data_IF_443606234417
#
_entry.id   IF_443606234417
#
_cell.length_a   1.000
_cell.length_b   1.000
_cell.length_c   1.000
_cell.angle_alpha   90.00
_cell.angle_beta   90.00
_cell.angle_gamma   90.00
#
_symmetry.space_group_name_H-M   'P 1'
#
loop_
_entity.id
_entity.type
_entity.pdbx_description
1 polymer ?
#
# COMPACT_ATOMS: atom_id res chain seq x y z
N UNK A 1 -2.28 21.76 27.92
CA UNK A 1 -0.93 22.61 27.03
C UNK A 1 -1.50 23.68 26.31
N UNK A 2 -1.44 24.83 26.55
CA UNK A 2 -1.67 25.94 25.70
C UNK A 2 -0.70 26.47 24.88
N UNK A 3 -0.87 26.44 23.58
CA UNK A 3 -0.27 26.52 22.72
C UNK A 3 0.00 27.81 22.34
N UNK A 4 1.02 28.93 22.80
CA UNK A 4 0.75 30.35 22.21
C UNK A 4 1.58 30.95 20.68
N UNK A 5 0.84 31.20 20.26
CA UNK A 5 1.24 31.46 18.91
C UNK A 5 2.16 32.96 18.89
N UNK A 6 3.54 32.90 17.66
CA UNK A 6 4.62 33.73 17.63
C UNK A 6 3.66 34.99 17.78
N UNK A 7 2.70 35.53 17.32
CA UNK A 7 2.24 36.86 18.08
C UNK A 7 1.24 37.37 19.04
N UNK A 8 1.75 36.19 20.23
CA UNK A 8 1.09 36.57 21.47
C UNK A 8 0.13 36.01 22.03
N UNK A 9 -1.00 35.51 20.79
CA UNK A 9 -2.18 34.80 20.78
C UNK A 9 -2.41 33.72 21.32
N UNK A 10 -3.32 33.59 22.71
CA UNK A 10 -3.59 32.17 23.36
C UNK A 10 -4.46 31.44 22.33
N UNK A 11 -4.13 30.55 21.79
CA UNK A 11 -5.15 29.71 21.22
C UNK A 11 -5.75 28.98 22.14
N UNK A 12 -6.42 29.64 22.98
CA UNK A 12 -7.21 29.08 24.24
C UNK A 12 -8.94 29.13 24.36
N UNK A 13 -9.16 27.98 23.73
CA UNK A 13 -10.63 27.60 23.78
C UNK A 13 -10.96 26.35 23.28
N UNK A 14 -10.59 25.79 23.99
CA UNK A 14 -11.25 24.07 24.14
C UNK A 14 -12.50 24.50 23.95
N UNK A 15 -13.60 24.96 22.78
CA UNK A 15 -14.86 23.94 22.82
C UNK A 15 -14.27 22.58 22.43
N UNK A 16 -14.81 22.05 23.81
CA UNK A 16 -14.87 20.71 24.69
C UNK A 16 -16.26 20.20 23.77
N UNK A 17 -15.81 19.81 22.37
CA UNK A 17 -16.69 19.06 21.91
C UNK A 17 -17.34 18.37 22.66
N UNK A 18 -18.36 17.23 22.50
CA UNK A 18 -18.75 15.92 23.45
C UNK A 18 -17.98 14.75 23.12
N UNK A 19 -16.87 15.01 22.65
CA UNK A 19 -15.86 13.74 22.79
C UNK A 19 -15.10 13.76 23.64
N UNK A 20 -14.27 12.83 24.73
CA UNK A 20 -13.36 12.84 25.23
C UNK A 20 -12.11 13.12 24.32
N UNK A 21 -11.00 14.01 24.94
CA UNK A 21 -10.16 13.89 23.71
C UNK A 21 -9.23 12.12 23.91
N UNK A 22 -9.13 11.99 22.32
CA UNK A 22 -8.20 11.09 21.76
C UNK A 22 -6.80 11.90 22.35
N UNK A 23 -5.61 10.33 22.63
CA UNK A 23 -4.26 10.27 22.85
C UNK A 23 -3.26 9.74 21.25
N UNK A 24 -2.82 9.79 20.61
CA UNK A 24 -1.77 9.02 19.93
C UNK A 24 -0.95 8.78 20.43
N UNK A 25 -1.18 7.46 20.74
CA UNK A 25 0.17 6.84 22.04
C UNK A 25 1.57 6.61 21.16
N UNK A 26 1.42 6.19 20.02
CA UNK A 26 2.47 5.32 19.22
C UNK A 26 2.11 5.52 17.33
N UNK A 27 3.33 5.41 16.54
CA UNK A 27 2.92 5.58 14.93
C UNK A 27 4.11 4.78 14.86
N UNK A 28 3.82 4.22 13.36
CA UNK A 28 4.89 3.98 12.60
C UNK A 28 4.41 4.10 10.95
N UNK A 29 5.71 4.09 10.22
CA UNK A 29 5.56 4.20 8.86
C UNK A 29 6.29 3.25 8.12
N UNK A 30 5.74 2.62 6.90
CA UNK A 30 6.77 2.01 5.95
C UNK A 30 6.17 2.83 4.50
N UNK A 31 7.35 3.58 4.10
CA UNK A 31 7.44 4.83 2.76
C UNK A 31 8.42 3.52 1.56
N UNK A 32 7.96 4.69 0.74
CA UNK A 32 9.47 4.59 -0.20
C UNK A 32 10.71 4.91 0.38
N UNK A 33 12.04 4.37 0.16
CA UNK A 33 12.97 5.05 0.88
C UNK A 33 13.15 5.01 2.45
N UNK A 34 12.01 4.76 3.57
CA UNK A 34 11.66 5.01 5.02
C UNK A 34 11.25 3.51 5.37
N UNK A 35 12.04 2.47 5.96
CA UNK A 35 11.29 1.09 6.35
C UNK A 35 10.33 1.85 7.89
N UNK A 36 10.57 3.12 8.50
CA UNK A 36 10.30 3.29 9.77
C UNK A 36 9.81 4.97 9.47
N UNK A 37 9.23 5.58 11.02
CA UNK A 37 9.06 6.97 10.69
C UNK A 37 10.00 7.58 11.22
N UNK A 38 10.85 7.59 12.23
CA UNK A 38 12.10 8.20 11.89
C UNK A 38 12.84 8.79 11.02
N UNK A 39 13.05 7.27 10.02
CA UNK A 39 13.51 7.16 8.55
C UNK A 39 12.78 8.62 7.43
N UNK A 40 11.30 8.28 7.81
CA UNK A 40 10.54 9.06 6.90
C UNK A 40 10.51 10.35 7.58
N UNK A 41 10.64 10.96 8.73
CA UNK A 41 10.41 11.85 9.03
C UNK A 41 11.63 12.93 8.70
N UNK A 42 13.66 11.79 8.74
CA UNK A 42 14.28 12.41 8.34
C UNK A 42 14.05 12.53 6.46
N UNK A 43 13.63 11.72 5.56
CA UNK A 43 13.38 12.24 4.90
C UNK A 43 12.89 13.67 4.16
N UNK A 44 12.14 13.76 4.92
CA UNK A 44 11.30 15.00 4.92
C UNK A 44 12.22 16.16 5.13
N UNK A 45 13.07 16.09 6.27
CA UNK A 45 13.80 17.55 6.55
C UNK A 45 14.71 17.49 5.84
N UNK A 46 15.22 16.27 5.02
CA UNK A 46 16.31 16.38 4.21
C UNK A 46 15.72 17.14 2.54
N UNK A 47 14.55 16.90 2.25
CA UNK A 47 13.93 16.98 1.35
C UNK A 47 14.36 15.88 0.27
N UNK A 48 14.40 14.59 0.74
CA UNK A 48 14.51 13.29 0.15
C UNK A 48 13.38 13.34 -0.67
N UNK A 49 13.77 12.93 -2.56
CA UNK A 49 12.76 13.04 -3.49
C UNK A 49 13.44 11.44 -3.80
N UNK A 50 11.66 9.93 -3.11
CA UNK A 50 12.03 9.12 -3.44
C UNK A 50 11.03 8.81 -4.74
N UNK A 51 10.74 9.65 -5.73
CA UNK A 51 10.51 9.35 -7.05
C UNK A 51 11.39 8.82 -7.55
N UNK A 52 11.43 7.96 -8.66
CA UNK A 52 12.29 7.47 -9.64
C UNK A 52 11.72 6.91 -11.11
N UNK A 53 12.34 6.38 -11.83
CA UNK A 53 11.72 5.87 -12.69
C UNK A 53 11.59 4.54 -12.36
N UNK A 54 10.44 3.62 -12.85
CA UNK A 54 10.28 2.33 -12.94
C UNK A 54 11.19 1.32 -13.03
N UNK A 55 10.87 0.38 -11.94
CA UNK A 55 12.01 -0.52 -11.21
C UNK A 55 11.51 -1.60 -12.54
N UNK A 56 12.67 -2.22 -13.16
CA UNK A 56 12.56 -3.25 -13.96
C UNK A 56 11.47 -4.55 -13.62
N UNK A 57 10.72 -5.64 -14.26
CA UNK A 57 9.73 -6.02 -13.66
C UNK A 57 8.52 -5.62 -12.99
N UNK A 58 8.20 -4.51 -12.71
CA UNK A 58 7.20 -3.79 -11.80
C UNK A 58 5.94 -3.73 -12.52
N UNK A 59 6.43 -4.06 -14.45
CA UNK A 59 5.06 -4.20 -15.36
C UNK A 59 5.10 -5.57 -15.73
N UNK A 60 4.19 -5.64 -15.74
CA UNK A 60 3.10 -7.49 -15.74
C UNK A 60 4.15 -8.03 -17.52
N UNK A 61 4.85 -6.63 -18.36
CA UNK A 61 4.98 -7.10 -19.33
C UNK A 61 5.40 -6.01 -20.35
N UNK A 62 6.03 -5.62 -21.37
CA UNK A 62 6.93 -4.78 -21.76
C UNK A 62 5.86 -3.35 -21.78
N UNK A 63 6.61 -2.22 -21.40
CA UNK A 63 5.90 -0.85 -21.24
C UNK A 63 5.60 -0.35 -22.07
N UNK A 64 5.64 -0.86 -23.67
CA UNK A 64 4.86 0.02 -24.50
C UNK A 64 3.64 -0.33 -24.17
N UNK A 65 3.02 -1.42 -23.76
CA UNK A 65 1.76 -1.38 -23.02
C UNK A 65 1.05 -1.07 -22.52
N UNK A 66 1.59 -0.38 -21.62
CA UNK A 66 0.93 0.45 -20.91
C UNK A 66 1.47 1.73 -21.20
N UNK A 67 2.32 2.17 -21.30
CA UNK A 67 2.95 3.44 -21.51
C UNK A 67 3.02 4.30 -23.10
N UNK A 68 2.73 5.36 -23.19
CA UNK A 68 2.77 6.25 -24.15
C UNK A 68 3.15 7.62 -23.99
N UNK A 69 3.72 8.72 -24.95
CA UNK A 69 4.66 9.63 -24.55
C UNK A 69 2.67 10.77 -24.30
N UNK A 70 3.15 11.47 -24.00
CA UNK A 70 1.54 12.41 -23.40
C UNK A 70 1.81 13.49 -22.22
N UNK A 71 0.85 13.66 -21.72
CA UNK A 71 0.99 15.00 -20.57
C UNK A 71 -0.55 15.32 -20.50
N UNK A 72 -0.37 15.77 -18.94
CA UNK A 72 -1.64 15.89 -18.77
C UNK A 72 -2.89 16.91 -19.33
N UNK A 73 -4.24 16.36 -19.90
CA UNK A 73 -5.13 16.46 -20.59
C UNK A 73 -4.52 16.51 -21.91
N UNK A 74 -3.79 15.32 -22.38
CA UNK A 74 -3.21 15.25 -23.54
C UNK A 74 -2.56 13.74 -23.67
N UNK A 75 -3.39 12.73 -23.47
CA UNK A 75 -3.30 11.28 -22.80
C UNK A 75 -3.51 9.81 -24.07
N UNK A 76 -2.86 9.08 -24.75
CA UNK A 76 -3.33 7.93 -25.13
C UNK A 76 -4.15 7.37 -24.79
N UNK A 77 -4.99 6.74 -24.83
CA UNK A 77 -6.05 5.94 -24.12
C UNK A 77 -5.79 4.64 -23.69
N UNK A 78 -6.18 4.16 -22.48
CA UNK A 78 -5.54 2.94 -21.49
C UNK A 78 -4.08 2.81 -21.56
N UNK A 79 -3.27 3.91 -21.87
CA UNK A 79 -1.71 3.99 -21.47
C UNK A 79 -1.43 5.21 -19.99
N UNK A 80 -0.95 5.08 -19.96
CA UNK A 80 -0.44 6.25 -18.76
C UNK A 80 0.85 6.88 -19.29
N UNK A 81 1.02 8.27 -19.55
CA UNK A 81 2.17 8.96 -19.60
C UNK A 81 3.35 8.93 -18.99
N UNK A 82 3.20 8.81 -17.43
CA UNK A 82 4.40 8.59 -16.37
C UNK A 82 4.71 7.16 -16.15
N UNK A 83 6.46 7.15 -16.43
CA UNK A 83 7.28 6.40 -15.94
C UNK A 83 7.99 6.29 -14.90
N UNK A 84 7.79 7.35 -13.84
CA UNK A 84 7.94 7.39 -12.60
C UNK A 84 7.13 6.95 -11.53
N UNK A 85 7.60 6.67 -10.04
CA UNK A 85 6.92 6.74 -8.98
C UNK A 85 7.87 6.24 -7.91
N UNK A 86 7.29 6.40 -6.59
CA UNK A 86 7.87 5.83 -5.76
C UNK A 86 7.60 4.42 -4.98
N UNK A 87 8.90 3.92 -4.55
CA UNK A 87 8.58 2.00 -4.31
C UNK A 87 8.75 1.82 -3.23
N UNK A 88 7.75 0.97 -2.41
CA UNK A 88 8.65 0.11 -1.31
C UNK A 88 9.50 -0.41 -1.59
N UNK A 89 11.04 -0.95 -1.49
CA UNK A 89 11.68 -1.78 -1.82
C UNK A 89 12.53 -2.52 -0.35
N UNK A 90 13.21 -3.57 -0.94
CA UNK A 90 13.67 -4.04 0.22
C UNK A 90 12.75 -4.61 1.40
N UNK A 91 11.21 -4.66 1.53
CA UNK A 91 10.65 -4.88 2.67
C UNK A 91 10.73 -6.64 2.67
N UNK A 92 10.85 -7.41 4.12
CA UNK A 92 11.00 -8.81 4.05
C UNK A 92 10.50 -8.95 5.37
N UNK A 93 8.97 -10.01 5.30
CA UNK A 93 8.68 -10.06 6.40
C UNK A 93 9.15 -11.36 6.92
N UNK A 94 9.15 -11.13 8.62
CA UNK A 94 9.63 -11.98 9.10
C UNK A 94 8.80 -12.86 9.42
N UNK A 95 8.52 -13.95 8.43
CA UNK A 95 7.65 -15.15 8.72
C UNK A 95 8.02 -15.89 10.53
N UNK A 96 9.47 -15.63 10.90
CA UNK A 96 9.17 -16.54 11.94
C UNK A 96 8.80 -15.99 13.20
N UNK A 97 8.53 -14.76 13.00
CA UNK A 97 7.79 -14.03 14.05
C UNK A 97 6.41 -14.31 14.07
N UNK A 98 6.13 -14.32 13.05
CA UNK A 98 4.31 -14.51 12.49
C UNK A 98 3.93 -15.92 12.53
N UNK A 99 5.37 -16.83 12.88
CA UNK A 99 4.81 -18.55 12.60
C UNK A 99 4.02 -18.61 11.56
N UNK A 100 3.93 -17.81 9.83
CA UNK A 100 4.00 -18.21 8.83
C UNK A 100 4.19 -18.60 8.10
N UNK A 101 3.93 -20.28 7.58
CA UNK A 101 4.76 -20.52 6.35
C UNK A 101 5.02 -19.68 5.33
N UNK A 102 5.97 -19.74 4.51
CA UNK A 102 6.90 -19.10 3.66
C UNK A 102 5.75 -19.67 2.08
N UNK A 103 5.23 -21.14 2.43
CA UNK A 103 3.85 -21.13 1.07
C UNK A 103 2.89 -20.55 1.46
N UNK A 104 2.33 -20.06 2.25
CA UNK A 104 1.31 -19.30 2.61
C UNK A 104 1.83 -17.82 2.44
N UNK A 105 2.70 -17.20 2.82
CA UNK A 105 3.09 -15.98 2.44
C UNK A 105 3.14 -15.54 0.41
N UNK A 106 3.34 -16.79 0.29
CA UNK A 106 3.81 -16.32 -1.65
C UNK A 106 1.97 -16.36 -2.19
N UNK A 107 1.10 -16.33 -1.29
CA UNK A 107 -0.65 -16.12 -1.81
C UNK A 107 -0.85 -15.14 -0.98
N UNK A 108 -0.56 -14.38 -0.01
CA UNK A 108 -1.03 -13.56 1.06
C UNK A 108 -0.62 -11.91 -0.21
N UNK A 109 -1.28 -11.01 0.02
CA UNK A 109 -0.84 -9.27 -0.67
C UNK A 109 0.01 -9.33 0.11
N UNK A 110 1.05 -8.39 -0.71
CA UNK A 110 1.82 -7.64 -0.04
C UNK A 110 1.54 -6.90 1.14
N UNK A 111 0.11 -5.69 0.59
CA UNK A 111 -0.27 -4.82 1.60
C UNK A 111 -1.04 -5.47 3.07
N UNK A 112 -0.96 -6.81 2.81
CA UNK A 112 -1.81 -7.51 4.02
C UNK A 112 -0.53 -7.54 4.70
N UNK A 113 0.66 -8.03 4.78
CA UNK A 113 1.90 -8.55 5.47
C UNK A 113 2.67 -7.23 5.73
N UNK A 114 2.23 -5.86 4.77
CA UNK A 114 2.65 -4.20 5.49
C UNK A 114 1.83 -4.01 6.66
N UNK A 115 0.44 -4.01 6.07
CA UNK A 115 -0.46 -3.91 7.62
C UNK A 115 -0.09 -4.51 8.77
N UNK A 116 0.20 -5.97 8.50
CA UNK A 116 0.59 -6.68 10.16
C UNK A 116 1.86 -6.10 10.42
N UNK A 117 2.74 -5.89 10.09
CA UNK A 117 4.07 -5.39 9.99
C UNK A 117 4.12 -3.37 10.38
N UNK A 118 3.20 -2.73 9.93
CA UNK A 118 3.23 -1.28 10.49
C UNK A 118 2.33 -1.58 11.85
N UNK A 119 1.39 -2.17 12.03
CA UNK A 119 0.88 -2.40 13.01
C UNK A 119 1.45 -2.65 14.14
N UNK A 120 2.41 -3.66 14.10
CA UNK A 120 2.73 -4.00 15.19
C UNK A 120 3.55 -3.22 15.67
N UNK A 121 4.53 -2.37 14.46
CA UNK A 121 5.91 -1.05 14.89
C UNK A 121 5.50 -0.36 15.77
N UNK A 122 3.81 0.10 15.30
CA UNK A 122 2.93 0.92 15.85
C UNK A 122 2.70 0.64 17.64
N UNK A 123 2.45 -0.22 17.87
CA UNK A 123 2.01 -0.98 18.70
C UNK A 123 3.57 -1.21 19.99
N UNK A 124 4.72 -1.51 19.46
CA UNK A 124 5.77 -1.14 19.87
C UNK A 124 6.27 0.03 20.02
N UNK A 125 6.23 0.94 19.85
CA UNK A 125 6.07 2.09 19.65
C UNK A 125 5.80 3.49 20.65
N UNK A 126 4.48 2.48 20.87
CA UNK A 126 3.58 2.86 22.06
C UNK A 126 3.76 2.18 23.56
N UNK A 127 4.72 1.39 23.33
CA UNK A 127 5.32 0.23 24.34
C UNK A 127 4.49 -0.86 24.55
N UNK A 128 4.02 -1.58 23.60
CA UNK A 128 3.02 -2.86 24.00
C UNK A 128 3.58 -3.51 22.48
N UNK A 129 5.16 -3.96 22.68
CA UNK A 129 5.39 -4.72 21.99
C UNK A 129 5.31 -6.30 22.44
N UNK A 130 6.43 -7.11 21.75
CA UNK A 130 6.06 -8.61 22.58
C UNK A 130 7.43 -8.38 24.15
N UNK A 131 8.08 -7.47 24.42
CA UNK A 131 9.06 -7.58 25.14
C UNK A 131 8.06 -6.47 26.35
N UNK A 132 7.01 -5.41 25.48
CA UNK A 132 6.43 -4.12 26.33
C UNK A 132 5.27 -4.65 27.13
N UNK A 133 4.60 -3.56 27.62
CA UNK A 133 3.62 -3.49 28.57
C UNK A 133 2.36 -4.62 27.69
N UNK A 134 1.97 -5.40 28.42
CA UNK A 134 0.57 -6.43 28.51
C UNK A 134 -0.66 -5.47 27.52
N UNK A 135 -0.51 -5.97 26.55
CA UNK A 135 -2.26 -5.77 25.74
C UNK A 135 -3.79 -6.27 26.32
N UNK A 136 -4.45 -5.43 26.37
CA UNK A 136 -6.02 -6.67 26.98
C UNK A 136 -6.58 -6.36 25.44
N UNK A 137 -6.41 -7.16 24.62
CA UNK A 137 -6.97 -7.63 23.45
C UNK A 137 -8.86 -7.34 23.70
N UNK A 138 -9.21 -7.50 24.49
CA UNK A 138 -10.68 -7.65 25.07
C UNK A 138 -11.26 -5.20 24.57
N UNK A 139 -10.00 -4.67 24.72
CA UNK A 139 -10.10 -3.24 24.65
C UNK A 139 -9.30 -3.02 23.54
N UNK A 140 -9.20 -3.53 22.71
CA UNK A 140 -8.56 -2.94 21.54
C UNK A 140 -9.53 -2.95 20.11
N UNK A 141 -9.73 -2.05 19.45
CA UNK A 141 -10.17 -2.22 18.37
C UNK A 141 -9.12 -1.99 17.46
N UNK A 142 -9.19 -2.81 15.89
CA UNK A 142 -8.56 -2.53 14.75
C UNK A 142 -8.96 -1.82 13.61
N UNK A 143 -8.77 -0.57 12.96
CA UNK A 143 -9.43 0.14 11.98
C UNK A 143 -8.45 -0.24 10.56
N UNK A 144 -8.36 -0.87 9.31
CA UNK A 144 -8.10 -0.54 8.46
C UNK A 144 -8.83 0.34 7.79
N UNK A 145 -7.86 0.97 6.46
CA UNK A 145 -8.31 1.45 5.32
C UNK A 145 -7.69 1.16 4.35
N UNK A 146 -8.31 0.83 2.83
CA UNK A 146 -7.66 0.54 1.92
C UNK A 146 -8.23 0.94 0.75
N UNK A 147 -7.54 1.70 -0.02
CA UNK A 147 -7.79 2.07 -1.35
C UNK A 147 -7.95 1.52 -2.36
N UNK A 148 -8.21 0.24 -2.69
CA UNK A 148 -8.55 -0.28 -4.17
C UNK A 148 -8.09 -2.21 -3.93
N UNK A 149 -7.16 -2.48 -2.96
CA UNK A 149 -6.82 -3.73 -2.67
C UNK A 149 -5.53 -3.93 -3.12
N UNK A 150 -4.92 -4.91 -3.12
CA UNK A 150 -3.42 -5.30 -3.81
C UNK A 150 -3.36 -6.04 -5.29
N UNK A 151 -2.05 -6.23 -5.14
CA UNK A 151 -1.52 -7.07 -6.34
C UNK A 151 -2.29 -8.35 -6.80
N UNK A 152 -2.83 -9.14 -5.44
CA UNK A 152 -3.61 -10.03 -5.95
C UNK A 152 -4.97 -10.00 -6.38
N UNK A 153 -5.57 -8.86 -6.59
CA UNK A 153 -6.86 -8.11 -6.69
C UNK A 153 -6.85 -8.30 -8.19
N UNK A 154 -6.21 -7.88 -9.18
CA UNK A 154 -5.69 -8.00 -10.08
C UNK A 154 -5.55 -9.39 -11.44
N UNK A 155 -4.92 -10.33 -10.45
CA UNK A 155 -4.74 -11.74 -11.09
C UNK A 155 -6.24 -12.38 -10.58
N UNK A 156 -6.70 -11.95 -9.65
CA UNK A 156 -8.35 -12.24 -8.82
C UNK A 156 -8.99 -12.15 -10.29
N UNK A 157 -9.32 -10.82 -10.27
CA UNK A 157 -10.16 -10.50 -11.30
C UNK A 157 -9.96 -11.04 -12.53
N UNK A 158 -8.80 -11.41 -13.35
CA UNK A 158 -8.41 -11.91 -14.16
C UNK A 158 -9.40 -13.35 -14.73
N UNK A 159 -9.23 -13.90 -12.96
CA UNK A 159 -9.37 -15.77 -13.06
C UNK A 159 -11.27 -15.46 -13.10
N UNK A 160 -11.42 -14.51 -12.37
CA UNK A 160 -13.32 -14.42 -12.19
C UNK A 160 -13.85 -14.03 -13.80
N UNK A 161 -13.39 -12.91 -14.67
CA UNK A 161 -13.28 -12.71 -15.96
C UNK A 161 -13.24 -13.84 -16.88
N UNK A 162 -12.06 -14.99 -16.28
CA UNK A 162 -11.87 -15.49 -17.82
C UNK A 162 -12.89 -16.02 -19.06
N UNK A 163 -14.36 -16.39 -18.17
CA UNK A 163 -15.63 -16.69 -19.43
C UNK A 163 -15.59 -15.77 -20.12
N UNK A 164 -15.64 -14.41 -19.80
CA UNK A 164 -16.15 -13.30 -20.10
C UNK A 164 -14.84 -13.19 -21.32
N UNK A 165 -13.64 -12.77 -21.29
CA UNK A 165 -12.85 -12.97 -21.59
C UNK A 165 -12.64 -14.05 -22.85
N UNK A 166 -12.81 -15.20 -22.85
CA UNK A 166 -12.82 -16.11 -23.70
C UNK A 166 -14.06 -16.03 -24.86
N UNK A 167 -15.38 -15.80 -24.28
CA UNK A 167 -16.42 -15.36 -25.16
C UNK A 167 -15.78 -14.05 -25.97
N UNK A 168 -15.56 -13.02 -25.59
CA UNK A 168 -15.43 -11.90 -26.07
C UNK A 168 -14.03 -12.27 -26.89
N UNK A 169 -13.10 -12.73 -26.71
CA UNK A 169 -11.89 -13.32 -28.06
C UNK A 169 -12.74 -13.88 -29.19
N UNK A 170 -13.58 -14.90 -28.45
CA UNK A 170 -14.41 -15.63 -29.65
C UNK A 170 -15.46 -14.53 -30.90
N UNK A 171 -16.00 -13.98 -29.98
CA UNK A 171 -16.67 -13.16 -30.44
C UNK A 171 -15.81 -11.49 -31.59
N UNK A 172 -14.51 -11.64 -31.02
CA UNK A 172 -13.47 -11.15 -31.66
C UNK A 172 -12.73 -11.77 -33.08
N UNK A 173 -13.24 -13.10 -33.06
CA UNK A 173 -13.27 -13.97 -34.18
C UNK A 173 -12.29 -14.97 -33.99
N UNK A 174 -11.41 -14.77 -32.80
CA UNK A 174 -10.45 -16.55 -32.75
C UNK A 174 -10.93 -17.40 -32.50
N UNK A 175 -10.02 -18.39 -32.63
CA UNK A 175 -10.23 -19.78 -32.81
C UNK A 175 -10.28 -20.22 -31.28
N UNK A 176 -11.55 -21.12 -31.16
CA UNK A 176 -12.01 -21.75 -29.35
C UNK A 176 -9.92 -21.90 -29.15
N UNK A 177 -9.71 -22.42 -29.22
CA UNK A 177 -8.29 -23.05 -28.88
C UNK A 177 -6.80 -21.09 -28.80
N UNK A 178 -7.17 -20.66 -29.68
CA UNK A 178 -6.42 -19.54 -29.19
C UNK A 178 -7.52 -18.43 -28.44
N UNK A 179 -8.58 -18.76 -28.32
CA UNK A 179 -9.29 -18.01 -26.90
C UNK A 179 -8.75 -18.82 -25.65
N UNK A 180 -8.82 -19.82 -25.68
CA UNK A 180 -8.28 -20.98 -24.39
C UNK A 180 -6.84 -20.89 -24.11
N UNK A 181 -5.73 -20.14 -25.10
CA UNK A 181 -4.59 -20.05 -24.74
C UNK A 181 -4.36 -18.39 -24.36
N UNK A 182 -5.17 -17.60 -24.78
CA UNK A 182 -5.20 -16.30 -24.53
C UNK A 182 -5.50 -16.30 -23.19
N UNK A 183 -7.04 -16.57 -22.77
CA UNK A 183 -6.86 -16.48 -21.13
C UNK A 183 -6.53 -17.20 -20.20
N UNK A 184 -5.53 -18.88 -20.96
CA UNK A 184 -4.47 -19.14 -19.78
C UNK A 184 -3.56 -18.58 -19.65
N UNK A 185 -2.82 -17.23 -20.49
CA UNK A 185 -1.71 -16.28 -20.76
C UNK A 185 -2.36 -15.34 -19.64
N UNK A 186 -3.17 -14.83 -19.16
CA UNK A 186 -3.76 -13.94 -18.59
C UNK A 186 -3.75 -14.43 -17.05
#
# INVERSE_FOLDING_TARGET
MTITTADGKEVGGTDQGPFEPIAIIGCSALMPDAADAATFWQNIIDAHVSIRDLPEGRWPGPIEHFWAEGSPGNVVQNRTYSKIGAFVEGFEFDWRRWRQPPGTLAQIDPCQLWAVEVAASALEHAGYGDEGRPLDRSRVGVVFANALGGENRNESNQRVWAEHHRALATEAGLAPSESDAFVDAL
#
